data_IF_715635372919
#
_entry.id   IF_715635372919
#
_cell.length_a   1.000
_cell.length_b   1.000
_cell.length_c   1.000
_cell.angle_alpha   90.00
_cell.angle_beta   90.00
_cell.angle_gamma   90.00
#
_symmetry.space_group_name_H-M   'P 1'
#
loop_
_entity.id
_entity.type
_entity.pdbx_description
1 polymer ?
#
# COMPACT_ATOMS: atom_id res chain seq x y z
N UNK A 1 1.56 -1.45 -16.40
CA UNK A 1 1.38 -2.43 -15.41
C UNK A 1 1.86 -1.87 -13.29
N UNK A 2 1.03 -1.94 -12.50
CA UNK A 2 1.92 -0.89 -11.60
C UNK A 2 2.75 -1.89 -10.90
N UNK A 3 3.88 -1.33 -10.59
CA UNK A 3 5.50 -1.92 -9.65
C UNK A 3 5.64 -1.21 -8.62
N UNK A 4 5.80 -1.27 -7.57
CA UNK A 4 6.44 -0.45 -6.59
C UNK A 4 7.91 -0.18 -6.46
N UNK A 5 8.01 0.72 -6.09
CA UNK A 5 9.66 1.66 -6.39
C UNK A 5 10.04 1.53 -4.86
N UNK A 6 9.22 1.90 -3.66
CA UNK A 6 9.68 2.05 -2.22
C UNK A 6 8.90 2.03 -1.65
N UNK A 7 8.61 1.76 -0.54
CA UNK A 7 7.17 2.50 0.49
C UNK A 7 8.26 2.87 1.87
N UNK A 8 7.06 3.48 2.35
CA UNK A 8 7.73 4.98 3.50
C UNK A 8 6.79 4.35 4.57
N UNK A 9 7.03 4.33 5.94
CA UNK A 9 6.22 3.73 6.76
C UNK A 9 6.62 5.25 7.84
N UNK A 10 5.26 6.00 8.05
CA UNK A 10 5.02 7.14 8.97
C UNK A 10 4.11 7.16 9.86
N UNK A 11 3.84 7.69 10.90
CA UNK A 11 2.97 7.74 11.89
C UNK A 11 2.90 7.16 13.34
N UNK A 12 2.10 6.84 14.06
CA UNK A 12 2.08 6.56 15.70
C UNK A 12 1.94 5.23 16.01
N UNK A 13 1.96 4.71 16.92
CA UNK A 13 1.06 3.06 17.52
C UNK A 13 -0.42 3.55 17.26
N UNK A 14 -0.64 2.73 16.22
CA UNK A 14 -2.50 2.43 16.30
C UNK A 14 -2.94 3.51 15.46
N UNK A 15 -2.24 4.21 14.54
CA UNK A 15 -2.67 5.06 13.57
C UNK A 15 -1.16 5.38 12.63
N UNK A 16 -1.27 4.50 12.14
CA UNK A 16 0.27 4.11 10.97
C UNK A 16 -0.04 4.30 9.24
N UNK A 17 0.85 5.52 8.92
CA UNK A 17 0.71 5.39 7.56
C UNK A 17 1.84 4.70 6.40
N UNK A 18 1.26 4.33 5.46
CA UNK A 18 1.96 3.31 4.49
C UNK A 18 2.08 4.10 3.58
N UNK A 19 3.15 4.69 2.45
CA UNK A 19 3.12 5.35 1.32
C UNK A 19 3.59 4.16 0.10
N UNK A 20 3.63 3.77 -1.08
CA UNK A 20 4.22 2.67 -1.34
C UNK A 20 4.03 3.63 -3.26
N UNK A 21 5.40 4.02 -2.91
CA UNK A 21 6.19 4.99 -4.26
C UNK A 21 6.09 4.08 -5.80
N UNK A 22 5.52 3.95 -6.67
CA UNK A 22 4.78 3.45 -7.78
C UNK A 22 6.17 3.63 -9.34
N UNK A 23 6.38 2.88 -9.62
CA UNK A 23 7.37 2.93 -10.65
C UNK A 23 6.78 3.35 -11.66
N UNK A 24 6.86 4.71 -12.48
CA UNK A 24 5.97 5.21 -13.07
C UNK A 24 5.83 4.50 -14.13
N UNK A 25 4.04 4.90 -15.05
CA UNK A 25 3.82 3.43 -15.73
C UNK A 25 2.57 4.37 -17.08
N UNK A 26 2.83 3.78 -18.02
CA UNK A 26 2.21 4.28 -19.21
C UNK A 26 0.42 4.05 -18.79
N UNK A 27 -0.63 4.58 -19.03
CA UNK A 27 -1.86 4.41 -18.76
C UNK A 27 -2.54 5.76 -19.33
N UNK A 28 -3.42 5.39 -20.49
CA UNK A 28 -4.18 6.06 -21.63
C UNK A 28 -3.11 6.86 -21.94
N UNK A 29 -2.11 6.59 -22.95
CA UNK A 29 -1.05 7.48 -23.29
C UNK A 29 -0.64 8.60 -22.76
N UNK A 30 -0.73 8.41 -21.18
CA UNK A 30 -0.01 9.54 -20.51
C UNK A 30 1.26 8.43 -19.34
N UNK A 31 2.25 8.85 -19.32
CA UNK A 31 3.16 8.55 -18.49
C UNK A 31 2.07 9.13 -17.12
N UNK A 32 2.38 8.34 -16.05
CA UNK A 32 1.73 8.28 -14.82
C UNK A 32 2.74 8.11 -13.70
N UNK A 33 2.63 8.95 -12.60
CA UNK A 33 3.61 8.99 -11.74
C UNK A 33 3.23 9.35 -10.66
N UNK A 34 2.55 7.82 -9.79
CA UNK A 34 1.68 8.42 -8.19
C UNK A 34 2.05 7.41 -7.30
N UNK A 35 1.29 7.01 -6.38
CA UNK A 35 1.63 6.25 -5.06
C UNK A 35 0.32 5.57 -4.78
N UNK A 36 0.71 4.41 -4.10
CA UNK A 36 -0.88 4.18 -3.33
C UNK A 36 -0.56 4.52 -1.71
N UNK A 37 -1.26 4.88 -1.16
CA UNK A 37 -1.33 5.63 -0.06
C UNK A 37 -2.11 4.46 1.05
N UNK A 38 -1.77 4.24 2.15
CA UNK A 38 -2.50 3.46 3.32
C UNK A 38 -2.45 4.28 4.54
N UNK A 39 -3.54 4.74 5.08
CA UNK A 39 -3.75 5.36 5.91
C UNK A 39 -4.30 4.37 7.24
N UNK A 40 -4.19 5.01 8.56
CA UNK A 40 -4.89 4.41 9.63
C UNK A 40 -4.95 3.18 9.87
N UNK A 41 -3.65 2.84 9.71
CA UNK A 41 -3.41 1.36 9.86
C UNK A 41 -3.03 1.31 11.12
N UNK A 42 -3.74 -0.14 12.08
CA UNK A 42 -3.58 0.03 13.56
C UNK A 42 -2.75 -1.00 13.27
N UNK A 43 -1.33 -0.42 13.57
CA UNK A 43 -0.35 -1.28 13.34
C UNK A 43 0.36 -0.87 15.27
N UNK A 44 0.73 -1.75 15.83
CA UNK A 44 1.65 -1.54 17.17
C UNK A 44 2.40 -1.02 17.32
N UNK A 45 3.53 -0.58 16.17
CA UNK A 45 4.23 0.72 15.99
C UNK A 45 4.83 0.92 14.43
N UNK A 46 4.83 2.42 14.88
CA UNK A 46 5.60 3.08 13.41
C UNK A 46 7.09 2.77 13.48
N UNK A 47 7.88 1.78 13.91
CA UNK A 47 9.08 1.63 14.14
C UNK A 47 9.57 0.34 13.23
N UNK A 48 9.98 0.62 12.27
CA UNK A 48 10.74 -0.69 11.70
C UNK A 48 10.83 -2.15 12.49
N UNK A 49 11.62 -1.98 13.43
CA UNK A 49 12.34 -2.51 14.06
C UNK A 49 11.78 -3.27 14.96
N UNK A 50 10.09 -2.49 15.10
CA UNK A 50 9.56 -3.30 15.73
C UNK A 50 8.54 -4.52 15.05
N UNK A 51 8.11 -4.24 13.61
CA UNK A 51 7.65 -5.13 12.97
C UNK A 51 8.35 -5.52 12.29
N UNK A 52 9.72 -5.78 11.93
CA UNK A 52 9.87 -7.04 11.11
C UNK A 52 9.76 -8.35 11.83
N UNK A 53 9.64 -9.07 10.82
CA UNK A 53 9.42 -10.44 11.05
C UNK A 53 7.80 -10.98 11.53
N UNK A 54 7.17 -9.83 11.16
CA UNK A 54 5.34 -9.98 11.44
C UNK A 54 4.51 -9.45 10.55
N UNK A 55 3.47 -10.12 10.65
CA UNK A 55 2.19 -10.28 9.18
C UNK A 55 0.87 -10.26 10.19
N UNK A 56 0.52 -8.86 9.21
CA UNK A 56 -0.43 -8.42 9.85
C UNK A 56 -2.27 -8.71 8.78
N UNK A 57 -2.81 -8.98 9.51
CA UNK A 57 -4.24 -8.94 8.57
C UNK A 57 -5.22 -8.35 8.88
N UNK A 58 -6.00 -8.02 7.79
CA UNK A 58 -7.17 -6.76 7.82
C UNK A 58 -8.43 -7.68 6.95
N UNK A 59 -9.13 -7.47 7.53
CA UNK A 59 -10.48 -7.89 6.75
C UNK A 59 -10.64 -7.31 5.40
N UNK A 60 -11.17 -7.66 4.70
CA UNK A 60 -11.50 -7.43 3.00
C UNK A 60 -12.91 -6.61 4.07
N UNK A 61 -13.12 -5.34 3.30
CA UNK A 61 -14.47 -4.77 4.22
C UNK A 61 -14.63 -3.52 3.67
N UNK A 62 -15.91 -3.76 2.40
CA UNK A 62 -16.24 -2.35 1.78
C UNK A 62 -16.12 -1.42 2.52
N UNK A 63 -16.65 -1.29 3.68
CA UNK A 63 -16.45 -0.34 4.38
C UNK A 63 -15.32 0.56 5.14
N UNK A 64 -14.29 -0.45 4.26
CA UNK A 64 -12.62 0.18 4.89
C UNK A 64 -12.45 0.68 5.98
N UNK A 65 -13.07 0.01 7.41
CA UNK A 65 -12.82 0.62 8.10
C UNK A 65 -11.47 0.16 9.10
N UNK A 66 -10.84 -0.64 8.57
CA UNK A 66 -9.19 -1.64 8.81
C UNK A 66 -8.24 -0.53 8.10
N UNK A 67 -8.19 -0.07 7.37
CA UNK A 67 -7.73 0.86 6.11
C UNK A 67 -7.74 2.12 5.68
N UNK A 68 -7.48 3.41 5.20
CA UNK A 68 -8.05 3.90 4.17
C UNK A 68 -6.98 3.88 3.10
N UNK A 69 -7.06 3.00 2.09
CA UNK A 69 -5.88 2.64 1.27
C UNK A 69 -6.85 3.16 -0.61
N UNK A 70 -5.58 4.03 -0.69
CA UNK A 70 -6.14 4.59 -2.40
C UNK A 70 -4.65 4.49 -3.06
N UNK A 71 -5.22 4.11 -4.42
CA UNK A 71 -3.85 4.81 -5.52
C UNK A 71 -5.11 6.38 -6.17
N UNK A 72 -4.06 7.05 -6.65
CA UNK A 72 -4.62 8.04 -7.52
C UNK A 72 -4.40 7.91 -8.87
N UNK A 73 -5.16 7.47 -10.05
CA UNK A 73 -5.46 7.28 -11.09
C UNK A 73 -6.73 7.93 -12.15
N UNK A 74 -6.16 8.30 -13.38
CA UNK A 74 -7.54 9.11 -13.87
C UNK A 74 -7.83 10.17 -13.17
N UNK A 75 -7.56 11.10 -13.07
CA UNK A 75 -8.10 12.32 -11.83
C UNK A 75 -9.30 11.67 -10.26
N UNK A 76 -8.76 10.10 -9.97
CA UNK A 76 -10.12 10.19 -8.95
C UNK A 76 -8.93 9.16 -8.27
N UNK A 77 -9.16 9.06 -7.03
CA UNK A 77 -8.81 8.12 -6.33
C UNK A 77 -9.36 6.72 -6.20
N UNK A 78 -9.14 5.90 -6.39
CA UNK A 78 -9.48 4.57 -6.34
C UNK A 78 -9.40 3.96 -5.36
N UNK A 79 -9.96 2.90 -4.23
CA UNK A 79 -9.72 2.28 -3.51
C UNK A 79 -8.96 1.02 -3.34
N UNK A 80 -8.26 0.78 -2.60
CA UNK A 80 -7.19 -0.33 -2.36
C UNK A 80 -7.51 -1.17 -1.51
N UNK A 81 -8.29 -2.14 -1.09
CA UNK A 81 -8.61 -2.91 -0.03
C UNK A 81 -7.29 -4.10 0.83
N UNK A 82 -6.97 -3.51 1.64
CA UNK A 82 -5.63 -4.38 1.52
C UNK A 82 -5.88 -5.57 3.10
N UNK A 83 -5.79 -6.60 2.61
CA UNK A 83 -5.50 -7.48 3.83
C UNK A 83 -4.41 -8.26 4.24
N UNK A 84 -3.24 -7.70 3.52
CA UNK A 84 -2.15 -8.38 4.31
C UNK A 84 -0.83 -7.43 4.00
N UNK A 85 -0.53 -7.08 5.49
CA UNK A 85 0.98 -6.66 5.00
C UNK A 85 1.69 -6.98 6.22
N UNK A 86 2.95 -7.84 5.29
CA UNK A 86 3.98 -8.55 6.19
C UNK A 86 5.59 -7.99 6.30
N UNK A 87 5.88 -7.39 7.17
CA UNK A 87 6.90 -6.71 7.42
C UNK A 87 8.53 -8.61 6.94
N UNK A 88 9.39 -8.16 6.33
CA UNK A 88 10.31 -8.83 5.86
C UNK A 88 11.58 -8.70 6.16
N UNK A 89 12.89 -9.24 6.34
CA UNK A 89 14.51 -8.81 6.49
C UNK A 89 14.82 -8.93 5.66
N UNK A 90 15.31 -8.07 4.60
CA UNK A 90 16.33 -8.25 3.37
C UNK A 90 17.97 -8.63 3.70
N UNK A 91 18.31 -9.08 2.66
CA UNK A 91 19.54 -9.38 3.19
C UNK A 91 20.76 -8.48 3.59
N UNK A 92 20.03 -7.04 3.43
CA UNK A 92 21.34 -6.41 3.78
C UNK A 92 20.81 -5.52 5.11
N UNK A 93 20.43 -6.04 6.00
CA UNK A 93 19.85 -5.35 6.99
C UNK A 93 18.63 -4.43 7.14
N UNK A 94 18.17 -4.32 5.85
CA UNK A 94 16.88 -3.50 5.39
C UNK A 94 15.24 -4.01 5.74
N UNK A 95 14.43 -3.78 5.47
CA UNK A 95 13.15 -4.27 5.69
C UNK A 95 12.62 -4.45 3.99
N UNK A 96 11.85 -5.36 3.96
CA UNK A 96 10.86 -4.92 3.42
C UNK A 96 9.60 -5.47 3.37
N UNK A 97 8.31 -4.94 2.38
CA UNK A 97 7.21 -4.97 2.90
C UNK A 97 6.51 -5.74 2.19
N UNK A 98 5.74 -6.59 2.15
CA UNK A 98 4.54 -7.23 1.22
C UNK A 98 3.13 -6.75 1.36
N UNK A 99 2.59 -6.29 0.26
CA UNK A 99 1.03 -6.07 0.38
C UNK A 99 0.03 -7.00 -0.24
N UNK A 100 -0.61 -7.40 0.56
CA UNK A 100 -1.88 -7.59 -0.46
C UNK A 100 -3.11 -7.17 -0.62
N UNK A 101 -4.12 -7.11 -1.55
CA UNK A 101 -5.45 -6.45 -1.67
C UNK A 101 -5.87 -6.87 -3.14
N UNK A 102 -7.19 -5.96 -2.92
CA UNK A 102 -7.51 -5.51 -4.21
C UNK A 102 -7.78 -4.00 -4.55
N UNK A 103 -7.48 -3.93 -6.13
CA UNK A 103 -7.67 -2.34 -6.26
C UNK A 103 -9.37 -2.41 -6.78
N UNK A 104 -10.03 -1.59 -6.27
CA UNK A 104 -11.94 -1.31 -6.53
C UNK A 104 -11.77 -0.52 -7.66
N UNK A 105 -11.45 -1.18 -8.94
CA UNK A 105 -11.35 0.32 -9.60
C UNK A 105 -12.81 0.54 -10.52
N UNK A 106 -13.81 -0.38 -10.25
CA UNK A 106 -15.68 -0.27 -10.57
C UNK A 106 -16.04 1.25 -9.67
N UNK A 107 -15.49 1.41 -8.68
CA UNK A 107 -15.86 2.56 -7.56
C UNK A 107 -16.05 3.34 -8.17
N UNK A 108 -14.71 3.99 -8.85
CA UNK A 108 -15.01 5.19 -9.58
C UNK A 108 -14.60 5.26 -11.13
N UNK A 109 -15.48 4.02 -11.66
CA UNK A 109 -16.17 4.29 -13.08
C UNK A 109 -14.67 3.59 -14.39
N UNK A 110 -13.84 3.18 -13.34
CA UNK A 110 -12.72 2.06 -14.47
C UNK A 110 -13.24 0.70 -14.25
N UNK A 111 -14.66 0.54 -14.96
CA UNK A 111 -15.46 -0.33 -14.92
C UNK A 111 -14.67 -1.68 -15.50
N UNK A 112 -14.48 -1.35 -16.91
CA UNK A 112 -13.66 -2.13 -18.00
C UNK A 112 -12.75 -3.07 -17.30
N UNK A 113 -11.82 -2.29 -16.27
CA UNK A 113 -10.59 -3.02 -15.69
C UNK A 113 -10.94 -3.73 -14.14
N UNK A 114 -12.27 -4.21 -13.55
CA UNK A 114 -12.39 -4.82 -12.82
C UNK A 114 -12.16 -4.50 -11.72
N UNK A 115 -12.21 -5.03 -10.63
CA UNK A 115 -11.71 -5.65 -9.25
C UNK A 115 -10.65 -6.23 -9.36
N UNK A 116 -8.99 -5.80 -9.06
CA UNK A 116 -7.97 -6.45 -9.42
C UNK A 116 -7.55 -6.72 -8.44
N UNK A 117 -6.72 -7.85 -7.90
CA UNK A 117 -6.01 -8.60 -6.67
C UNK A 117 -4.58 -8.27 -7.12
N UNK A 118 -4.02 -7.83 -5.84
CA UNK A 118 -2.32 -7.19 -6.20
C UNK A 118 -1.64 -7.78 -5.27
N UNK A 119 -0.77 -8.39 -5.24
CA UNK A 119 0.57 -8.36 -4.36
C UNK A 119 1.75 -7.57 -4.72
N UNK A 120 2.04 -6.58 -3.85
CA UNK A 120 3.44 -6.29 -4.12
C UNK A 120 4.37 -6.23 -3.24
N UNK A 121 5.52 -6.03 -3.20
CA UNK A 121 6.95 -6.21 -2.46
C UNK A 121 7.66 -5.64 -3.06
N UNK A 122 7.92 -4.47 -2.21
CA UNK A 122 9.32 -3.36 -2.04
C UNK A 122 10.19 -3.09 -1.04
N UNK A 123 11.10 -2.68 -1.05
CA UNK A 123 11.45 -2.32 0.52
C UNK A 123 10.97 -0.92 0.97
N UNK A 124 11.56 -0.57 2.46
CA UNK A 124 10.72 0.08 3.04
C UNK A 124 11.59 0.65 3.65
N UNK A 125 11.12 2.06 4.24
CA UNK A 125 11.69 2.43 5.33
C UNK A 125 10.66 3.58 6.16
N UNK A 126 11.87 3.91 7.49
CA UNK A 126 10.67 4.52 8.45
C UNK A 126 11.23 6.01 7.84
N UNK A 127 9.93 7.47 7.93
CA UNK A 127 9.85 8.42 7.99
C UNK A 127 10.14 8.83 9.24
N UNK A 128 12.19 8.89 9.83
CA UNK A 128 12.20 9.43 10.79
C UNK A 128 11.80 10.85 11.33
N UNK A 129 11.32 11.18 12.55
CA UNK A 129 10.82 12.20 13.27
C UNK A 129 12.01 12.68 14.22
#
# INVERSE_FOLDING_TARGET
MIQPRHAILRGEPGNVALEVLLVPFYWKNEWVDTAIRLDGINLPSAHLADLAGKTFLFPLNPDAEAIDGSIYLDSAHHPCDVSVIEFMRSRNDGLKVLIKGVYVFEFEGLDQFGNTPFILSTTVSSCAV
#
